data_IF_976643734846
#
_entry.id   IF_976643734846
#
_cell.length_a   1.000
_cell.length_b   1.000
_cell.length_c   1.000
_cell.angle_alpha   90.00
_cell.angle_beta   90.00
_cell.angle_gamma   90.00
#
_symmetry.space_group_name_H-M   'P 1'
#
loop_
_entity.id
_entity.type
_entity.pdbx_description
1 polymer ?
#
# COMPACT_ATOMS: atom_id res chain seq x y z
N UNK A 1 -23.87 22.43 25.02
CA UNK A 1 -22.65 21.74 24.84
C UNK A 1 -22.89 20.68 25.24
N UNK A 2 -22.85 19.83 24.37
CA UNK A 2 -22.71 18.08 24.78
C UNK A 2 -21.56 17.94 25.44
N UNK A 3 -21.45 16.98 26.04
CA UNK A 3 -20.04 16.31 26.83
C UNK A 3 -19.15 15.22 25.83
N UNK A 4 -20.25 14.53 25.21
CA UNK A 4 -19.80 13.48 23.94
C UNK A 4 -21.45 13.73 22.79
N UNK A 5 -20.27 13.10 21.69
CA UNK A 5 -21.21 12.89 20.37
C UNK A 5 -20.89 11.31 19.89
N UNK A 6 -21.61 10.70 19.44
CA UNK A 6 -21.27 9.97 18.98
C UNK A 6 -21.61 9.50 17.30
N UNK A 7 -21.11 9.38 16.25
CA UNK A 7 -21.52 9.52 14.78
C UNK A 7 -21.37 8.73 13.90
N UNK A 8 -22.01 8.34 13.18
CA UNK A 8 -21.52 7.39 11.68
C UNK A 8 -22.21 8.39 10.40
N UNK A 9 -21.53 9.28 10.32
CA UNK A 9 -21.82 10.38 9.18
C UNK A 9 -22.09 9.58 7.78
N UNK A 10 -22.75 10.03 6.75
CA UNK A 10 -22.78 9.71 5.39
C UNK A 10 -21.53 9.34 4.68
N UNK A 11 -21.22 8.46 4.29
CA UNK A 11 -19.33 8.89 3.80
C UNK A 11 -19.55 9.67 2.35
N UNK A 12 -20.36 9.95 1.33
CA UNK A 12 -20.14 10.45 0.26
C UNK A 12 -19.21 9.93 -0.70
N UNK A 13 -18.93 10.53 -1.79
CA UNK A 13 -17.88 9.86 -2.81
C UNK A 13 -16.60 10.22 -2.19
N UNK A 14 -16.01 8.76 -1.93
CA UNK A 14 -14.18 9.14 -1.49
C UNK A 14 -14.56 9.68 0.38
N UNK A 15 -15.57 9.85 0.77
CA UNK A 15 -15.56 10.06 2.26
C UNK A 15 -15.49 11.66 2.29
N UNK A 16 -15.77 12.33 1.30
CA UNK A 16 -16.11 13.76 1.24
C UNK A 16 -17.04 14.47 2.50
N UNK A 17 -18.30 13.94 2.00
CA UNK A 17 -19.53 14.27 2.84
C UNK A 17 -18.94 14.01 4.51
N UNK A 18 -18.56 12.78 4.59
CA UNK A 18 -17.87 12.71 6.07
C UNK A 18 -16.85 13.37 6.83
N UNK A 19 -15.56 13.81 5.84
CA UNK A 19 -15.01 15.15 6.16
C UNK A 19 -15.98 16.21 6.26
N UNK A 20 -16.35 16.55 5.53
CA UNK A 20 -17.20 17.68 6.04
C UNK A 20 -18.04 17.95 7.34
N UNK A 21 -18.43 16.72 7.70
CA UNK A 21 -19.38 16.43 8.52
C UNK A 21 -18.43 16.64 9.83
N UNK A 22 -17.11 15.89 9.71
CA UNK A 22 -15.97 16.31 11.53
C UNK A 22 -15.84 17.24 11.27
N UNK A 23 -15.37 18.35 10.20
CA UNK A 23 -14.79 19.15 10.40
C UNK A 23 -15.98 20.38 10.91
N UNK A 24 -17.17 20.12 10.36
CA UNK A 24 -17.99 21.17 10.90
C UNK A 24 -18.51 20.83 12.62
N UNK A 25 -18.30 19.54 13.00
CA UNK A 25 -18.53 19.40 14.36
C UNK A 25 -17.62 20.14 15.21
N UNK A 26 -16.16 20.07 14.96
CA UNK A 26 -15.04 20.85 15.55
C UNK A 26 -15.36 22.08 15.38
N UNK A 27 -15.49 22.53 13.98
CA UNK A 27 -15.64 24.20 14.45
C UNK A 27 -16.60 25.13 15.24
N UNK A 28 -17.71 24.26 15.07
CA UNK A 28 -19.07 24.57 15.58
C UNK A 28 -19.12 24.28 17.03
N UNK A 29 -18.11 23.45 17.80
CA UNK A 29 -17.86 23.33 19.17
C UNK A 29 -19.04 22.60 19.69
N UNK A 30 -19.61 21.35 19.29
CA UNK A 30 -21.12 20.94 19.44
C UNK A 30 -20.79 19.99 20.60
N UNK A 31 -19.56 19.31 20.98
CA UNK A 31 -19.09 18.82 22.24
C UNK A 31 -17.62 18.64 22.19
N UNK A 32 -17.38 18.63 23.41
CA UNK A 32 -15.79 18.13 23.77
C UNK A 32 -15.05 16.89 23.46
N UNK A 33 -16.01 15.73 23.19
CA UNK A 33 -15.74 14.85 22.61
C UNK A 33 -16.51 14.08 21.50
N UNK A 34 -15.91 13.73 20.18
CA UNK A 34 -16.75 13.17 18.67
C UNK A 34 -16.05 11.54 18.72
N UNK A 35 -17.04 10.23 18.55
CA UNK A 35 -16.89 9.39 18.40
C UNK A 35 -16.90 9.29 17.07
N UNK A 36 -16.69 8.82 15.76
CA UNK A 36 -16.81 9.05 14.73
C UNK A 36 -16.54 8.11 13.93
N UNK A 37 -17.46 7.03 13.29
CA UNK A 37 -16.81 6.04 12.68
C UNK A 37 -17.53 6.73 11.04
N UNK A 38 -16.08 6.21 10.38
CA UNK A 38 -16.12 7.03 8.71
C UNK A 38 -14.78 6.77 8.35
N UNK A 39 -14.46 6.69 6.88
CA UNK A 39 -13.40 6.56 6.33
C UNK A 39 -12.32 7.67 6.93
N UNK A 40 -10.78 6.70 7.40
CA UNK A 40 -10.14 7.33 8.10
C UNK A 40 -9.43 8.93 7.70
N UNK A 41 -9.34 8.78 6.17
CA UNK A 41 -9.38 10.22 5.34
C UNK A 41 -10.37 11.46 5.67
N UNK A 42 -11.16 10.52 6.35
CA UNK A 42 -11.97 11.65 6.81
C UNK A 42 -11.35 12.70 7.93
N UNK A 43 -10.62 12.42 8.66
CA UNK A 43 -10.02 13.00 9.57
C UNK A 43 -8.90 13.96 9.47
N UNK A 44 -8.13 13.67 7.88
CA UNK A 44 -6.77 14.21 7.85
C UNK A 44 -6.97 15.51 8.23
N UNK A 45 -8.05 16.53 7.95
CA UNK A 45 -7.99 17.85 8.35
C UNK A 45 -7.70 17.65 10.24
N UNK A 46 -8.33 16.79 10.81
CA UNK A 46 -8.49 17.55 11.93
C UNK A 46 -7.45 16.28 12.67
N UNK A 47 -6.12 15.64 12.18
CA UNK A 47 -5.37 15.00 13.02
C UNK A 47 -5.15 15.68 14.32
N UNK A 48 -4.48 16.71 13.83
CA UNK A 48 -4.00 17.09 15.38
C UNK A 48 -5.09 17.03 16.55
N UNK A 49 -6.15 16.75 16.32
CA UNK A 49 -7.60 16.68 17.83
C UNK A 49 -7.90 15.29 17.62
N UNK A 50 -6.95 14.59 16.68
CA UNK A 50 -7.51 13.03 17.46
C UNK A 50 -6.74 12.85 18.62
N UNK A 51 -7.64 11.94 19.49
CA UNK A 51 -6.81 11.54 20.83
C UNK A 51 -6.71 9.60 20.64
N UNK A 52 -7.71 9.23 19.60
CA UNK A 52 -7.20 7.49 19.31
C UNK A 52 -8.11 7.07 18.14
N UNK A 53 -7.59 6.27 17.87
CA UNK A 53 -7.99 5.68 16.11
C UNK A 53 -8.05 4.10 16.72
N UNK A 54 -9.32 3.92 16.42
CA UNK A 54 -9.24 2.20 16.08
C UNK A 54 -9.68 1.73 14.65
N UNK A 55 -8.80 1.30 14.34
CA UNK A 55 -8.96 1.07 12.87
C UNK A 55 -9.83 -0.37 12.43
N UNK A 56 -10.64 -0.26 11.45
CA UNK A 56 -11.16 -1.72 11.14
C UNK A 56 -11.37 -2.18 10.29
N UNK A 57 -10.42 -1.46 8.86
CA UNK A 57 -9.93 -1.98 7.82
C UNK A 57 -11.30 -2.31 6.72
N UNK A 58 -11.17 -3.03 6.46
CA UNK A 58 -12.76 -3.13 5.42
C UNK A 58 -13.92 -3.97 6.85
N UNK A 59 -15.08 -2.88 5.99
CA UNK A 59 -16.11 -3.32 6.99
C UNK A 59 -17.14 -4.65 6.51
N UNK A 60 -16.83 -5.04 5.70
CA UNK A 60 -17.35 -6.18 5.39
C UNK A 60 -17.69 -7.38 6.00
N UNK A 61 -16.67 -7.37 7.19
CA UNK A 61 -16.66 -8.41 8.15
C UNK A 61 -17.83 -7.87 9.17
N UNK A 62 -18.34 -6.79 9.19
CA UNK A 62 -19.19 -6.22 10.30
C UNK A 62 -20.89 -5.90 10.18
N UNK A 63 -20.54 -5.62 8.47
CA UNK A 63 -21.71 -5.16 7.84
C UNK A 63 -21.98 -5.50 6.18
N UNK A 64 -23.28 -5.60 5.58
CA UNK A 64 -23.26 -6.01 4.31
C UNK A 64 -22.87 -4.67 3.66
N UNK A 65 -21.68 -4.00 3.48
CA UNK A 65 -21.67 -2.57 2.80
C UNK A 65 -20.06 -2.57 2.13
N UNK A 66 -19.99 -2.47 1.00
CA UNK A 66 -18.77 -2.63 0.56
C UNK A 66 -17.76 -1.61 0.93
N UNK A 67 -17.08 -0.59 2.19
CA UNK A 67 -16.69 -0.26 2.34
C UNK A 67 -15.28 -0.48 2.90
N UNK A 68 -13.87 0.31 2.20
CA UNK A 68 -12.97 0.13 2.98
C UNK A 68 -11.68 1.20 3.80
N UNK A 69 -11.26 0.79 4.48
CA UNK A 69 -10.45 2.18 5.17
C UNK A 69 -11.17 2.95 5.96
N UNK A 70 -12.04 2.22 6.82
CA UNK A 70 -12.77 2.66 7.81
C UNK A 70 -12.04 2.48 9.77
N UNK A 71 -12.08 3.79 9.81
CA UNK A 71 -12.00 3.85 11.67
C UNK A 71 -13.03 4.23 12.28
N UNK A 72 -12.81 4.11 13.85
CA UNK A 72 -13.46 4.81 14.72
C UNK A 72 -12.29 5.92 15.54
N UNK A 73 -12.77 6.86 15.15
CA UNK A 73 -12.07 8.19 15.47
C UNK A 73 -12.91 8.90 16.80
N UNK A 74 -11.83 8.83 18.04
CA UNK A 74 -11.87 9.71 19.24
C UNK A 74 -11.39 11.22 18.69
N UNK A 75 -12.01 11.99 18.90
CA UNK A 75 -12.05 13.93 18.09
C UNK A 75 -12.34 14.56 19.43
N UNK A 76 -11.55 15.07 20.16
CA UNK A 76 -11.36 15.61 21.30
C UNK A 76 -11.36 17.47 20.58
N UNK A 77 -12.32 18.23 21.51
CA UNK A 77 -12.30 19.98 21.13
C UNK A 77 -10.87 20.61 21.32
N UNK A 78 -9.87 20.34 21.97
CA UNK A 78 -8.40 20.94 22.19
C UNK A 78 -7.43 19.89 21.71
N UNK A 79 -6.13 20.52 21.42
CA UNK A 79 -5.23 19.77 20.25
C UNK A 79 -4.94 18.84 20.95
N UNK A 80 -4.60 17.64 20.75
CA UNK A 80 -3.45 16.73 21.22
C UNK A 80 -1.96 16.23 20.10
N UNK A 81 -2.30 17.01 19.37
CA UNK A 81 -1.02 16.58 18.16
C UNK A 81 -0.21 14.90 18.47
N UNK A 82 -1.07 14.11 18.71
CA UNK A 82 -0.72 12.21 18.53
C UNK A 82 -0.50 11.71 17.86
N UNK A 83 -0.70 12.40 16.55
CA UNK A 83 -0.88 11.69 15.16
C UNK A 83 0.26 12.85 14.24
N UNK A 84 1.04 12.20 13.42
CA UNK A 84 1.65 13.12 12.41
C UNK A 84 1.40 12.66 10.92
N UNK A 85 0.95 10.99 10.56
CA UNK A 85 0.48 10.71 9.88
C UNK A 85 -0.72 9.29 9.81
N UNK A 86 -1.98 9.59 9.74
CA UNK A 86 -3.19 8.48 9.91
C UNK A 86 -2.52 7.18 8.90
N UNK A 87 -1.85 7.57 7.80
CA UNK A 87 -1.62 6.49 6.86
C UNK A 87 -0.67 5.28 8.33
N UNK A 88 0.32 5.77 9.02
CA UNK A 88 1.17 4.50 9.83
C UNK A 88 -0.09 4.01 10.67
N UNK A 89 -1.07 4.75 11.23
CA UNK A 89 -2.23 4.02 11.91
C UNK A 89 -2.81 2.68 10.95
N UNK A 90 -2.70 2.71 9.86
CA UNK A 90 -2.96 1.48 8.73
C UNK A 90 -2.02 0.25 9.02
N UNK A 91 -0.92 0.31 9.04
CA UNK A 91 -0.05 0.03 9.33
C UNK A 91 0.50 -1.09 10.56
N UNK A 92 0.34 -2.72 10.49
CA UNK A 92 0.66 -3.36 11.50
C UNK A 92 2.51 -2.74 12.18
N UNK A 93 2.87 -3.04 13.41
CA UNK A 93 4.19 -3.03 14.39
C UNK A 93 4.99 -3.46 13.23
N UNK A 94 4.73 -5.12 12.53
CA UNK A 94 5.62 -5.70 11.92
C UNK A 94 5.80 -5.06 10.45
N UNK A 95 4.62 -4.18 9.87
CA UNK A 95 4.95 -3.30 8.97
C UNK A 95 5.73 -2.22 8.90
N UNK A 96 5.80 -1.25 10.07
CA UNK A 96 6.37 -0.28 10.22
C UNK A 96 8.16 -0.89 10.57
N UNK A 97 8.27 -2.06 11.18
CA UNK A 97 9.35 -1.89 11.66
C UNK A 97 10.36 -2.54 9.90
N UNK A 98 9.30 -3.40 9.17
CA UNK A 98 10.44 -3.61 7.72
C UNK A 98 10.61 -2.34 6.94
N UNK A 99 9.01 -1.21 7.04
CA UNK A 99 9.09 0.05 6.20
C UNK A 99 10.52 0.31 6.84
N UNK A 100 11.06 0.37 7.93
CA UNK A 100 12.10 1.44 8.89
C UNK A 100 13.62 0.84 8.14
N UNK A 101 13.11 -1.03 8.29
CA UNK A 101 14.50 -1.58 7.98
C UNK A 101 14.63 -0.84 6.08
N UNK A 102 14.00 -1.45 5.76
CA UNK A 102 14.06 -0.85 3.82
C UNK A 102 14.90 0.30 3.96
N UNK A 103 14.38 1.74 5.07
CA UNK A 103 14.40 2.77 4.20
C UNK A 103 15.97 3.23 4.79
N UNK A 104 16.49 2.82 5.58
CA UNK A 104 17.75 2.68 6.30
C UNK A 104 18.73 1.96 5.45
N UNK A 105 18.06 0.91 4.90
CA UNK A 105 19.22 -0.13 3.97
C UNK A 105 19.50 0.50 2.41
N UNK A 106 17.90 1.05 2.10
CA UNK A 106 18.23 1.78 1.24
C UNK A 106 18.67 3.34 0.74
N UNK A 107 18.98 3.78 1.82
CA UNK A 107 19.54 4.85 2.04
C UNK A 107 21.38 5.01 2.16
N UNK A 108 21.83 3.58 1.93
CA UNK A 108 23.32 3.23 2.12
C UNK A 108 23.39 2.82 0.54
N UNK A 109 22.71 2.72 -0.30
CA UNK A 109 22.50 1.87 -1.40
C UNK A 109 22.12 2.18 -2.25
N UNK A 110 22.45 2.22 -3.59
CA UNK A 110 21.87 3.17 -5.09
C UNK A 110 20.87 1.85 -5.44
N UNK A 111 19.69 2.71 -6.01
CA UNK A 111 18.99 2.02 -6.58
C UNK A 111 19.64 0.98 -7.82
N UNK A 112 19.07 -0.46 -8.00
CA UNK A 112 18.83 -0.97 -9.10
C UNK A 112 18.74 -0.91 -10.57
N UNK A 113 17.61 0.02 -10.40
CA UNK A 113 16.36 0.68 -10.83
C UNK A 113 16.57 1.73 -11.21
N UNK A 114 16.17 2.31 -12.31
CA UNK A 114 15.18 4.00 -12.80
C UNK A 114 13.95 2.89 -12.76
N UNK A 115 13.02 3.82 -11.84
CA UNK A 115 11.66 3.31 -12.02
C UNK A 115 10.32 4.94 -12.77
N UNK A 116 9.26 4.68 -13.42
CA UNK A 116 8.40 5.18 -13.60
C UNK A 116 7.00 5.41 -13.89
N UNK A 117 6.18 5.97 -13.36
CA UNK A 117 4.69 5.89 -13.07
C UNK A 117 4.19 6.88 -13.89
N UNK A 118 2.90 6.60 -14.30
CA UNK A 118 2.02 6.90 -15.18
C UNK A 118 0.86 6.12 -15.43
N UNK A 119 -0.37 6.53 -16.16
CA UNK A 119 -1.05 5.71 -17.12
C UNK A 119 -0.70 4.81 -18.20
N UNK A 120 -0.98 4.07 -18.79
CA UNK A 120 -1.01 3.78 -20.63
C UNK A 120 -1.69 4.41 -21.06
N UNK A 121 -1.10 5.65 -21.68
CA UNK A 121 -1.60 6.20 -22.88
C UNK A 121 -0.38 6.40 -24.10
N UNK A 122 -0.84 6.93 -25.35
CA UNK A 122 -0.09 7.13 -26.11
C UNK A 122 0.86 8.54 -25.86
N UNK A 123 0.87 9.11 -25.41
CA UNK A 123 1.92 10.04 -24.42
C UNK A 123 2.99 9.57 -23.52
N UNK A 124 2.42 8.03 -22.91
CA UNK A 124 3.24 7.54 -21.85
C UNK A 124 4.24 6.30 -22.98
N UNK A 125 3.48 5.85 -24.16
CA UNK A 125 4.81 5.32 -25.04
C UNK A 125 5.34 6.45 -25.95
N UNK A 126 5.20 7.38 -26.24
CA UNK A 126 6.05 8.13 -26.67
C UNK A 126 7.26 8.61 -25.75
N UNK A 127 6.95 8.49 -24.78
CA UNK A 127 8.25 8.97 -23.23
C UNK A 127 8.39 7.81 -23.02
N UNK A 128 8.53 6.40 -23.51
CA UNK A 128 8.92 5.36 -23.06
C UNK A 128 10.01 4.97 -24.06
N UNK A 129 9.54 5.37 -25.63
CA UNK A 129 10.17 4.79 -26.82
C UNK A 129 11.49 4.62 -27.05
N UNK A 130 12.14 5.24 -25.60
CA UNK A 130 14.27 4.69 -25.94
C UNK A 130 14.18 4.01 -25.06
N UNK A 131 13.14 3.41 -24.24
CA UNK A 131 13.16 2.15 -23.29
C UNK A 131 13.73 0.83 -23.63
N UNK A 132 14.12 0.07 -23.71
CA UNK A 132 14.70 -1.22 -23.95
C UNK A 132 12.99 -2.20 -23.45
N UNK A 133 12.11 -2.61 -24.17
CA UNK A 133 10.91 -3.07 -23.52
C UNK A 133 11.66 -4.40 -23.14
N UNK A 134 12.28 -5.07 -23.48
CA UNK A 134 12.96 -6.24 -22.99
C UNK A 134 14.09 -6.29 -21.39
N UNK A 135 13.87 -5.22 -21.37
CA UNK A 135 14.52 -4.74 -19.87
C UNK A 135 13.21 -4.43 -18.78
N UNK A 136 12.06 -3.90 -18.99
CA UNK A 136 11.16 -3.60 -18.41
C UNK A 136 10.31 -4.79 -17.37
N UNK A 137 9.78 -3.83 -16.10
CA UNK A 137 9.62 -4.98 -15.49
C UNK A 137 8.53 -4.19 -15.42
N UNK A 138 7.02 -4.62 -15.61
CA UNK A 138 5.82 -4.05 -15.56
C UNK A 138 4.69 -4.59 -14.49
N UNK A 139 4.41 -3.35 -13.13
CA UNK A 139 3.12 -3.88 -12.47
C UNK A 139 1.60 -2.78 -13.16
N UNK A 140 0.74 -3.40 -13.20
CA UNK A 140 -0.13 -2.57 -13.79
C UNK A 140 -1.59 -2.77 -12.53
N UNK A 141 -2.06 -1.37 -11.62
CA UNK A 141 -2.77 -1.31 -10.76
C UNK A 141 -3.59 -2.06 -10.79
N UNK A 142 -4.38 -2.44 -11.95
CA UNK A 142 -5.77 -3.71 -11.52
C UNK A 142 -5.60 -4.92 -10.45
N UNK A 143 -4.29 -4.94 -10.16
CA UNK A 143 -4.01 -5.88 -9.09
C UNK A 143 -4.98 -5.23 -7.87
N UNK A 144 -5.84 -6.11 -7.83
CA UNK A 144 -7.00 -5.97 -6.30
C UNK A 144 -6.25 -6.75 -5.56
N UNK A 145 -5.17 -6.67 -4.29
CA UNK A 145 -4.97 -7.72 -3.50
C UNK A 145 -6.06 -8.90 -3.21
N UNK A 146 -6.84 -8.84 -3.57
CA UNK A 146 -8.13 -9.66 -2.82
C UNK A 146 -7.92 -11.00 -4.20
N UNK A 147 -7.86 -10.37 -5.65
CA UNK A 147 -7.14 -11.30 -6.30
C UNK A 147 -5.81 -12.42 -5.88
N UNK A 148 -4.73 -11.32 -5.62
CA UNK A 148 -3.47 -12.12 -5.90
C UNK A 148 -3.92 -13.18 -4.76
N UNK A 149 -5.10 -13.04 -3.19
CA UNK A 149 -5.35 -13.90 -2.49
C UNK A 149 -5.87 -14.75 -3.12
N UNK A 150 -6.72 -15.24 -4.21
CA UNK A 150 -7.69 -16.23 -4.44
C UNK A 150 -7.55 -17.22 -5.15
N UNK A 151 -6.22 -16.72 -6.34
CA UNK A 151 -6.22 -17.67 -7.58
C UNK A 151 -4.67 -17.13 -7.43
N UNK A 152 -3.66 -18.34 -7.70
CA UNK A 152 -2.20 -18.19 -8.19
C UNK A 152 -2.31 -17.26 -9.92
N UNK A 153 -3.16 -18.30 -10.57
CA UNK A 153 -3.67 -17.94 -12.02
C UNK A 153 -4.26 -16.52 -12.28
N UNK A 154 -5.06 -16.11 -11.48
CA UNK A 154 -5.36 -14.81 -11.43
C UNK A 154 -4.20 -13.59 -10.80
N UNK A 155 -3.18 -13.75 -10.57
CA UNK A 155 -1.83 -13.42 -10.64
C UNK A 155 -1.13 -13.28 -11.60
N UNK A 156 -0.79 -14.14 -12.48
CA UNK A 156 -0.43 -14.32 -13.68
C UNK A 156 -0.73 -13.23 -14.53
N UNK A 157 -2.20 -12.87 -14.28
CA UNK A 157 -3.15 -12.06 -15.16
C UNK A 157 -2.88 -10.65 -14.56
N UNK A 158 -2.50 -10.60 -13.80
CA UNK A 158 -2.65 -9.06 -13.30
C UNK A 158 -1.35 -8.33 -12.47
N UNK A 159 -0.48 -9.24 -12.50
CA UNK A 159 1.00 -8.84 -12.04
C UNK A 159 2.33 -9.24 -13.39
N UNK A 160 2.57 -8.49 -14.64
CA UNK A 160 3.42 -8.94 -14.97
C UNK A 160 3.69 -9.52 -16.43
N UNK A 161 4.63 -8.56 -17.15
CA UNK A 161 5.16 -9.34 -17.82
C UNK A 161 4.74 -9.60 -19.15
N UNK A 162 2.98 -8.79 -19.27
CA UNK A 162 2.31 -9.14 -20.40
C UNK A 162 2.69 -7.78 -20.89
N UNK A 163 2.63 -7.63 -22.28
CA UNK A 163 2.66 -6.48 -23.14
C UNK A 163 1.89 -5.30 -22.17
N UNK A 164 2.60 -4.03 -22.50
CA UNK A 164 1.53 -3.05 -22.10
C UNK A 164 0.66 -2.79 -23.28
N UNK A 165 -0.64 -3.18 -22.59
CA UNK A 165 -1.95 -2.51 -23.79
C UNK A 165 -2.33 -1.01 -23.30
N UNK A 166 -1.66 -0.31 -24.39
CA UNK A 166 -1.35 1.01 -24.26
C UNK A 166 -2.91 1.55 -24.77
N UNK A 167 -3.97 0.69 -25.37
CA UNK A 167 -5.08 1.03 -25.29
C UNK A 167 -6.24 0.68 -24.20
N UNK A 168 -5.26 0.14 -23.49
CA UNK A 168 -6.42 0.09 -22.30
C UNK A 168 -5.48 1.43 -21.52
N UNK A 169 -7.18 2.40 -20.74
CA UNK A 169 -6.51 2.96 -19.64
C UNK A 169 -6.08 2.21 -18.14
N UNK A 170 -5.32 2.11 -17.68
CA UNK A 170 -4.68 1.74 -16.40
C UNK A 170 -3.11 2.46 -15.87
N UNK A 171 -3.18 2.19 -14.51
CA UNK A 171 -2.00 2.98 -14.07
C UNK A 171 -0.75 1.77 -14.09
N UNK A 172 0.20 2.37 -14.41
CA UNK A 172 1.59 1.51 -14.67
C UNK A 172 2.44 1.97 -14.10
N UNK A 173 2.69 0.99 -12.92
CA UNK A 173 4.50 1.42 -12.37
C UNK A 173 5.82 0.28 -13.56
N UNK A 174 6.20 0.91 -13.79
CA UNK A 174 8.32 0.09 -14.42
C UNK A 174 9.09 0.57 -13.33
N UNK A 175 9.78 -0.88 -13.41
CA UNK A 175 11.12 -0.63 -13.11
C UNK A 175 11.95 -1.20 -14.42
N UNK A 176 13.22 -0.50 -15.33
CA UNK A 176 13.77 -0.73 -15.79
C UNK A 176 15.26 -1.12 -15.65
N UNK A 177 15.49 -2.39 -16.12
CA UNK A 177 16.83 -2.61 -15.24
C UNK A 177 17.96 -2.33 -16.45
N UNK A 178 19.58 -2.80 -16.37
CA UNK A 178 20.56 -2.26 -17.02
C UNK A 178 20.67 -3.15 -17.56
N UNK A 179 20.14 -4.35 -17.40
CA UNK A 179 20.74 -5.99 -17.30
C UNK A 179 20.20 -7.27 -17.51
N UNK A 180 19.89 -8.05 -18.53
CA UNK A 180 18.88 -8.75 -18.82
C UNK A 180 18.69 -10.04 -17.63
N UNK A 181 19.87 -10.31 -16.85
CA UNK A 181 20.26 -11.25 -15.72
C UNK A 181 19.77 -10.48 -14.49
N UNK A 182 20.07 -9.22 -14.54
CA UNK A 182 19.11 -8.87 -12.59
C UNK A 182 17.67 -9.13 -13.31
N UNK A 183 17.35 -8.52 -14.67
CA UNK A 183 15.84 -8.71 -14.48
C UNK A 183 15.22 -10.08 -14.44
N UNK A 184 16.12 -10.94 -14.93
CA UNK A 184 15.61 -12.60 -14.54
C UNK A 184 15.45 -12.99 -13.45
N UNK A 185 16.60 -12.71 -12.85
CA UNK A 185 16.38 -12.72 -10.82
C UNK A 185 15.54 -12.25 -10.42
N UNK A 186 14.94 -10.48 -10.36
CA UNK A 186 14.03 -10.33 -10.08
C UNK A 186 13.20 -10.58 -10.38
N UNK A 187 12.76 -11.31 -11.65
CA UNK A 187 11.30 -12.23 -11.83
C UNK A 187 11.20 -13.51 -11.72
N UNK A 188 12.17 -14.10 -10.93
CA UNK A 188 12.43 -15.18 -10.47
C UNK A 188 12.22 -15.14 -8.91
N UNK A 189 12.29 -14.11 -8.54
CA UNK A 189 11.91 -14.07 -7.29
C UNK A 189 10.54 -13.50 -7.18
N UNK A 190 10.85 -12.39 -7.89
CA UNK A 190 9.02 -11.88 -7.65
C UNK A 190 7.76 -13.19 -8.38
N UNK A 191 8.10 -13.76 -8.79
CA UNK A 191 7.16 -14.83 -9.23
C UNK A 191 7.26 -16.17 -7.97
N UNK A 192 8.11 -16.03 -7.40
CA UNK A 192 8.48 -17.40 -5.97
C UNK A 192 7.29 -17.27 -5.29
N UNK A 193 5.84 -16.71 -5.58
CA UNK A 193 4.68 -16.97 -4.93
C UNK A 193 4.54 -18.13 -5.16
N UNK A 194 4.18 -19.28 -4.55
CA UNK A 194 4.23 -20.62 -4.57
C UNK A 194 2.46 -20.77 -4.83
N UNK A 195 2.00 -21.17 -5.87
CA UNK A 195 0.68 -21.38 -5.79
C UNK A 195 -0.32 -21.42 -4.55
N UNK A 196 -1.58 -21.45 -4.87
CA UNK A 196 -2.59 -21.77 -4.05
C UNK A 196 -2.59 -21.92 -2.50
N UNK A 197 -2.67 -20.77 -1.01
CA UNK A 197 -2.68 -21.22 -0.01
C UNK A 197 -1.95 -20.73 0.46
N UNK A 198 -1.61 -20.81 2.14
CA UNK A 198 -1.01 -20.48 3.36
C UNK A 198 0.49 -20.22 2.90
N UNK A 199 1.26 -20.59 1.94
CA UNK A 199 2.25 -20.55 1.87
C UNK A 199 3.14 -19.63 0.92
N UNK A 200 1.96 -18.86 -0.10
CA UNK A 200 2.14 -17.94 -0.76
C UNK A 200 1.92 -16.19 0.02
N UNK A 201 1.61 -16.09 1.18
CA UNK A 201 1.26 -15.27 2.20
C UNK A 201 2.37 -15.26 2.99
N UNK A 202 3.38 -16.24 3.33
CA UNK A 202 4.35 -16.22 3.61
C UNK A 202 5.71 -15.49 2.84
N UNK A 203 5.53 -14.70 1.42
CA UNK A 203 6.56 -14.23 0.53
C UNK A 203 6.46 -13.14 1.05
N UNK A 204 8.09 -12.23 1.09
CA UNK A 204 8.43 -11.18 0.77
C UNK A 204 7.34 -10.24 0.08
N UNK A 205 7.46 -10.47 -1.51
CA UNK A 205 6.40 -9.62 -2.02
C UNK A 205 5.51 -9.99 -1.90
N UNK A 206 4.59 -10.83 -0.96
CA UNK A 206 3.17 -10.61 -0.51
C UNK A 206 3.12 -9.87 0.59
N UNK A 207 3.97 -9.72 1.65
CA UNK A 207 4.16 -9.01 2.75
C UNK A 207 4.19 -7.34 2.04
N UNK A 208 5.04 -6.97 0.92
CA UNK A 208 5.45 -6.37 0.67
C UNK A 208 3.84 -4.77 -0.45
N UNK A 209 3.60 -5.83 -1.24
CA UNK A 209 2.13 -5.83 -1.36
C UNK A 209 0.83 -5.56 -0.36
N UNK A 210 0.99 -6.32 0.39
CA UNK A 210 -0.66 -5.91 1.73
C UNK A 210 0.47 -5.14 2.52
N UNK A 211 1.44 -4.75 2.81
CA UNK A 211 1.78 -3.13 3.53
C UNK A 211 1.34 -2.28 2.21
N UNK A 212 1.47 -2.29 1.15
CA UNK A 212 0.62 -1.12 0.33
C UNK A 212 -0.84 -1.24 -0.01
N UNK A 213 -1.22 -2.37 0.34
CA UNK A 213 -2.47 -1.75 0.11
C UNK A 213 -2.94 -1.63 1.46
N UNK A 214 -2.70 -2.04 2.44
CA UNK A 214 -2.98 -1.77 3.54
C UNK A 214 -3.11 -0.14 4.04
N UNK A 215 -1.91 -0.16 3.95
CA UNK A 215 -1.23 1.86 4.14
C UNK A 215 -2.09 2.55 3.60
N UNK A 216 -1.93 2.06 2.11
CA UNK A 216 -2.49 3.80 1.03
C UNK A 216 -3.82 3.05 0.23
N UNK A 217 -4.37 1.64 0.16
CA UNK A 217 -5.43 1.39 -0.04
C UNK A 217 -5.20 0.54 -1.31
N UNK A 218 -5.94 0.12 -2.31
CA UNK A 218 -5.53 -0.76 -3.60
C UNK A 218 -5.55 0.13 -4.52
N UNK A 219 -5.95 -0.59 -5.95
CA UNK A 219 -6.21 0.19 -6.61
C UNK A 219 -5.04 0.54 -7.16
N UNK A 220 -4.84 2.21 -8.10
CA UNK A 220 -3.40 2.79 -8.13
C UNK A 220 -2.52 3.28 -7.13
N UNK A 221 -2.61 2.34 -6.03
CA UNK A 221 -1.29 2.97 -5.05
C UNK A 221 -0.58 1.77 -4.99
N UNK A 222 -0.86 0.48 -5.72
CA UNK A 222 0.10 -0.59 -5.83
C UNK A 222 1.38 -0.30 -6.35
N UNK A 223 1.46 0.78 -6.91
CA UNK A 223 2.60 1.20 -7.85
C UNK A 223 3.50 1.90 -6.52
N UNK A 224 2.85 1.70 -5.20
CA UNK A 224 3.95 2.44 -4.11
C UNK A 224 4.96 1.39 -3.56
N UNK A 225 4.55 -0.13 -4.04
CA UNK A 225 5.22 -1.09 -3.73
C UNK A 225 6.52 -1.06 -3.85
N UNK A 226 6.96 0.02 -4.92
CA UNK A 226 7.99 0.42 -5.65
C UNK A 226 9.41 0.85 -4.12
N UNK A 227 8.60 1.52 -3.34
CA UNK A 227 9.15 2.35 -1.93
C UNK A 227 9.59 1.53 -1.04
N UNK A 228 9.04 0.17 -1.51
CA UNK A 228 9.53 -0.83 -0.15
C UNK A 228 10.21 -1.70 -0.60
N UNK A 229 11.13 -1.79 -1.82
CA UNK A 229 11.37 -2.86 -2.38
C UNK A 229 13.06 -2.50 -2.38
N UNK A 230 13.97 -3.90 -1.28
CA UNK A 230 15.05 -3.50 -1.55
C UNK A 230 16.39 -3.48 -1.93
N UNK A 231 17.23 -2.28 -1.86
CA UNK A 231 18.16 -2.51 -2.89
C UNK A 231 19.03 -2.92 -3.09
N UNK A 232 19.18 -4.50 -2.88
CA UNK A 232 19.77 -5.77 -3.44
C UNK A 232 20.32 -5.58 -4.43
N UNK A 233 21.22 -6.14 -4.81
CA UNK A 233 22.27 -6.33 -6.13
C UNK A 233 21.62 -7.38 -6.67
N UNK A 234 20.53 -7.30 -7.83
CA UNK A 234 20.10 -8.68 -8.70
C UNK A 234 21.03 -9.34 -9.96
N UNK A 235 22.24 -8.92 -9.72
CA UNK A 235 22.93 -9.63 -10.51
C UNK A 235 23.04 -10.97 -10.19
N UNK A 236 22.70 -11.33 -9.00
CA UNK A 236 22.61 -12.89 -8.60
C UNK A 236 21.18 -13.42 -8.08
N UNK A 237 20.69 -14.62 -8.00
CA UNK A 237 19.40 -14.92 -7.21
C UNK A 237 19.11 -14.38 -5.78
N UNK A 238 18.68 -14.10 -5.20
CA UNK A 238 18.11 -13.95 -3.94
C UNK A 238 16.89 -14.70 -3.22
N UNK A 239 16.94 -15.02 -1.74
CA UNK A 239 15.72 -15.77 -1.65
C UNK A 239 15.17 -14.48 -0.52
N UNK A 240 14.02 -14.80 0.37
CA UNK A 240 13.46 -13.87 1.23
C UNK A 240 13.99 -14.00 2.19
N UNK A 241 14.77 -15.19 2.35
CA UNK A 241 15.61 -14.98 3.97
C UNK A 241 16.79 -14.34 3.84
N UNK A 242 17.46 -14.19 2.55
CA UNK A 242 18.43 -13.49 2.45
C UNK A 242 18.67 -12.17 2.29
N UNK A 243 17.21 -11.51 1.94
CA UNK A 243 17.14 -10.21 1.31
C UNK A 243 16.99 -9.69 3.25
N UNK A 244 15.94 -10.49 4.31
CA UNK A 244 15.24 -9.82 5.74
C UNK A 244 16.61 -9.83 6.55
N UNK A 245 17.86 -10.89 6.34
CA UNK A 245 19.11 -10.65 6.65
C UNK A 245 19.98 -9.44 6.48
N UNK A 246 19.92 -8.74 5.21
CA UNK A 246 20.63 -7.80 4.59
C UNK A 246 19.94 -6.82 5.39
N UNK A 247 18.21 -6.66 5.64
CA UNK A 247 18.15 -5.67 6.29
C UNK A 247 17.61 -5.43 7.51
N UNK A 248 18.16 -6.95 8.22
CA UNK A 248 18.98 -6.83 10.05
C UNK A 248 17.50 -7.40 10.73
N UNK A 249 16.89 -7.90 9.33
CA UNK A 249 15.59 -8.47 10.45
C UNK A 249 15.52 -9.91 10.41
N UNK A 250 14.97 -10.60 10.97
CA UNK A 250 15.16 -12.09 11.79
C UNK A 250 14.38 -12.80 10.45
N UNK A 251 14.90 -14.19 10.04
CA UNK A 251 14.89 -14.52 8.99
C UNK A 251 13.23 -15.23 9.21
N UNK A 252 13.04 -15.24 10.55
CA UNK A 252 11.28 -15.75 10.65
C UNK A 252 10.87 -14.50 10.49
N UNK A 253 10.69 -13.24 10.40
CA UNK A 253 10.24 -12.53 10.07
C UNK A 253 8.58 -12.58 9.34
N UNK A 254 9.22 -12.98 8.32
CA UNK A 254 7.38 -13.58 8.04
C UNK A 254 6.65 -14.17 8.34
N UNK A 255 6.65 -15.32 9.52
CA UNK A 255 6.58 -16.59 10.29
C UNK A 255 6.96 -17.40 9.79
N UNK A 256 6.60 -18.65 10.86
CA UNK A 256 7.47 -19.95 10.76
C UNK A 256 7.38 -20.77 9.61
N UNK A 257 8.42 -20.75 9.22
CA UNK A 257 8.39 -21.90 8.19
C UNK A 257 7.78 -23.06 8.31
#
# INVERSE_FOLDING_TARGET
>A
MFNKIIANPPYGNKGSLSKRIVNALLENKVAEEHVVLAPIRSSVDVIDYIDDIHYLGNINKYFEASCSSISINRIVSKKVCKYKDLVDVRKSEKQLQFEKAVRLYNSSHEPFYVTTHGWCNLKRKEALKDVNEDLLFVVTCRCALNKVHKNAEDTKHNLLGQPINWDKRSSISTIQFDDPVKLQNFKNWWYKVPGKGVDAQRTLIYFILDLVCEAYGGGPSIKKYVWFLPHVDWSRPWTDQEILRELGLPEDFLGVV
#
